data_IF_990290087597
#
_entry.id   IF_990290087597
#
_cell.length_a   1.000
_cell.length_b   1.000
_cell.length_c   1.000
_cell.angle_alpha   90.00
_cell.angle_beta   90.00
_cell.angle_gamma   90.00
#
_symmetry.space_group_name_H-M   'P 1'
#
loop_
_entity.id
_entity.type
_entity.pdbx_description
1 polymer ?
#
# COMPACT_ATOMS: atom_id res chain seq x y z
N UNK A 1 -22.95 1.70 0.23
CA UNK A 1 -21.18 2.47 0.23
C UNK A 1 -21.22 3.90 -0.43
N UNK A 2 -20.63 4.48 0.32
CA UNK A 2 -20.37 5.72 -0.28
C UNK A 2 -19.57 5.84 -1.78
N UNK A 3 -18.83 5.25 -1.54
CA UNK A 3 -17.65 4.83 -2.68
C UNK A 3 -17.04 3.44 -2.74
N UNK A 4 -17.17 3.01 -4.09
CA UNK A 4 -16.61 1.28 -4.21
C UNK A 4 -14.92 1.11 -3.63
N UNK A 5 -14.87 0.26 -3.07
CA UNK A 5 -13.50 -0.25 -2.58
C UNK A 5 -12.42 0.40 -3.58
N UNK A 6 -11.32 0.72 -3.05
CA UNK A 6 -10.23 1.24 -3.87
C UNK A 6 -8.94 -0.30 -3.92
N UNK A 7 -8.75 -0.57 -2.38
CA UNK A 7 -8.10 -1.52 -2.39
C UNK A 7 -8.99 -3.05 -2.31
N UNK A 8 -8.85 -3.68 -3.08
CA UNK A 8 -9.92 -4.64 -3.65
C UNK A 8 -10.05 -6.51 -3.05
N UNK A 9 -8.10 -6.30 -3.06
CA UNK A 9 -8.14 -7.97 -2.93
C UNK A 9 -6.83 -7.79 -1.99
N UNK A 10 -7.03 -8.46 -1.36
CA UNK A 10 -5.48 -9.10 -0.34
C UNK A 10 -4.98 -10.53 -0.69
N UNK A 11 -3.77 -10.48 -0.54
CA UNK A 11 -3.22 -12.30 -0.68
C UNK A 11 -2.09 -12.48 0.47
N UNK A 12 -2.07 -13.13 1.46
CA UNK A 12 -0.99 -13.55 2.12
C UNK A 12 -0.05 -14.37 1.62
N UNK A 13 0.99 -14.54 2.02
CA UNK A 13 1.94 -15.87 1.46
C UNK A 13 2.16 -15.81 2.85
N UNK A 14 3.09 -17.52 3.05
CA UNK A 14 4.21 -17.62 3.92
C UNK A 14 4.91 -18.57 3.35
N UNK A 15 6.37 -18.07 3.57
CA UNK A 15 7.72 -18.66 3.55
C UNK A 15 8.55 -19.18 4.12
N UNK A 16 8.89 -20.23 5.10
CA UNK A 16 9.75 -20.43 6.40
C UNK A 16 8.58 -19.97 7.44
N UNK A 17 8.94 -19.16 8.30
CA UNK A 17 9.03 -18.41 8.96
C UNK A 17 7.92 -16.81 8.71
N UNK A 18 8.45 -16.29 7.03
CA UNK A 18 7.86 -14.65 6.80
C UNK A 18 6.47 -15.17 6.25
N UNK A 19 5.90 -14.43 6.55
CA UNK A 19 4.45 -13.68 5.81
C UNK A 19 4.33 -12.13 5.15
N UNK A 20 4.38 -12.05 3.93
CA UNK A 20 4.31 -11.63 2.65
C UNK A 20 2.73 -11.07 2.50
N UNK A 21 2.50 -10.08 2.59
CA UNK A 21 1.25 -9.66 2.08
C UNK A 21 1.15 -8.90 0.32
N UNK A 22 0.32 -9.44 -0.32
CA UNK A 22 -0.24 -8.28 -1.59
C UNK A 22 -1.03 -7.93 -1.74
N UNK A 23 -0.95 -6.77 -2.13
CA UNK A 23 -2.41 -5.92 -2.38
C UNK A 23 -3.00 -5.30 -3.51
N UNK A 24 -3.92 -5.91 -3.95
CA UNK A 24 -4.57 -4.88 -5.46
C UNK A 24 -5.33 -4.03 -5.17
N UNK A 25 -4.78 -2.70 -5.91
CA UNK A 25 -5.25 -1.27 -5.34
C UNK A 25 -5.94 -1.01 -6.79
N UNK A 26 -7.16 -1.25 -7.56
CA UNK A 26 -7.72 -0.71 -8.60
C UNK A 26 -7.52 1.31 -8.84
N UNK A 27 -6.88 1.60 -8.15
CA UNK A 27 -7.00 3.07 -8.06
C UNK A 27 -6.27 3.90 -7.26
N UNK A 28 -5.12 4.22 -7.65
CA UNK A 28 -4.09 4.90 -6.19
C UNK A 28 -4.01 6.41 -6.40
N UNK A 29 -4.22 7.64 -5.75
CA UNK A 29 -3.47 8.85 -5.71
C UNK A 29 -2.07 8.47 -4.89
N UNK A 30 -1.45 9.19 -6.21
CA UNK A 30 -0.08 8.85 -5.77
C UNK A 30 0.96 9.91 -4.86
N UNK A 31 -0.06 10.77 -5.11
CA UNK A 31 0.34 12.01 -4.03
C UNK A 31 -0.41 12.19 -2.32
N UNK A 32 -1.21 11.31 -2.15
CA UNK A 32 -1.77 11.07 -0.44
C UNK A 32 -2.13 10.12 -0.45
N UNK A 33 -3.13 9.30 -0.99
CA UNK A 33 -3.41 7.67 -0.76
C UNK A 33 -2.22 6.83 -0.96
N UNK A 34 -1.25 6.66 -1.69
CA UNK A 34 -0.82 5.57 -1.66
C UNK A 34 0.32 5.15 -1.12
N UNK A 35 0.73 6.21 -0.31
CA UNK A 35 1.22 6.44 0.96
C UNK A 35 0.52 5.90 2.20
N UNK A 36 -0.02 6.29 2.73
CA UNK A 36 -0.90 6.11 3.27
C UNK A 36 -1.36 4.65 3.35
N UNK A 37 -1.92 4.00 2.55
CA UNK A 37 -2.21 2.58 2.25
C UNK A 37 -0.97 1.90 2.24
N UNK A 38 0.29 1.57 1.70
CA UNK A 38 1.27 1.49 2.27
C UNK A 38 1.75 1.24 3.57
N UNK A 39 1.73 2.15 4.53
CA UNK A 39 1.94 2.19 5.62
C UNK A 39 0.79 1.36 6.14
N UNK A 40 -0.32 1.77 6.11
CA UNK A 40 -1.48 0.70 6.35
C UNK A 40 -1.49 -0.66 6.52
N UNK A 41 -1.18 -1.14 5.18
CA UNK A 41 -0.99 -2.31 4.63
C UNK A 41 0.19 -3.34 5.68
N UNK A 42 1.25 -2.27 5.86
CA UNK A 42 2.62 -2.98 6.45
C UNK A 42 2.71 -3.19 7.72
N UNK A 43 1.79 -1.87 8.39
CA UNK A 43 1.05 -2.77 9.58
C UNK A 43 0.44 -3.65 9.62
N UNK A 44 -0.38 -4.29 9.12
CA UNK A 44 -1.63 -4.85 8.96
C UNK A 44 -0.54 -6.17 9.08
N UNK A 45 0.87 -6.64 8.27
CA UNK A 45 1.56 -7.57 8.50
C UNK A 45 2.00 -7.89 9.81
N UNK A 46 2.13 -6.39 10.02
CA UNK A 46 3.13 -6.65 11.63
C UNK A 46 1.85 -6.81 12.53
N UNK A 47 0.53 -6.75 12.56
CA UNK A 47 0.13 -7.23 13.75
C UNK A 47 -0.54 -8.73 13.35
N UNK A 48 -0.71 -9.48 12.33
CA UNK A 48 -0.65 -10.66 11.84
C UNK A 48 0.24 -11.11 12.28
N UNK A 49 1.44 -10.76 11.75
CA UNK A 49 2.56 -12.00 12.73
C UNK A 49 2.91 -11.69 13.95
N UNK A 50 2.11 -10.58 14.80
CA UNK A 50 2.64 -10.71 16.46
C UNK A 50 1.34 -11.74 16.95
N UNK A 51 0.05 -11.81 16.40
CA UNK A 51 -0.92 -12.98 16.65
C UNK A 51 -0.94 -14.34 16.10
N UNK A 52 0.22 -14.84 14.85
CA UNK A 52 0.54 -15.72 14.49
C UNK A 52 1.94 -16.38 14.62
N UNK A 53 2.77 -15.80 16.01
CA UNK A 53 3.98 -15.64 15.79
C UNK A 53 4.91 -15.88 14.25
N UNK A 54 4.58 -15.40 13.36
CA UNK A 54 5.03 -15.30 11.95
C UNK A 54 6.52 -14.22 11.99
N UNK A 55 7.61 -13.92 11.51
CA UNK A 55 8.05 -12.78 10.89
C UNK A 55 7.49 -11.81 9.95
N UNK A 56 7.36 -10.44 9.85
CA UNK A 56 7.41 -9.90 8.56
C UNK A 56 8.09 -10.25 7.53
N UNK A 57 7.46 -10.44 6.34
CA UNK A 57 8.15 -10.57 5.25
C UNK A 57 7.86 -9.28 4.66
N UNK A 58 7.26 -9.40 2.55
CA UNK A 58 7.24 -8.29 2.01
C UNK A 58 5.92 -8.04 1.55
N UNK A 59 5.43 -6.60 1.85
CA UNK A 59 4.47 -5.79 1.25
C UNK A 59 4.85 -5.41 -0.06
N UNK A 60 3.73 -6.25 -1.18
CA UNK A 60 3.60 -6.12 -2.17
C UNK A 60 2.27 -5.17 -2.43
N UNK A 61 2.75 -4.20 -2.83
CA UNK A 61 1.30 -2.85 -3.72
C UNK A 61 1.37 -3.44 -5.45
N UNK A 62 0.08 -4.17 -5.74
CA UNK A 62 -0.10 -3.99 -6.80
C UNK A 62 -1.33 -2.90 -7.70
N UNK A 63 -0.67 -2.10 -8.36
CA UNK A 63 -1.49 -0.86 -9.14
C UNK A 63 -2.65 -1.37 -10.03
N UNK A 64 -3.57 -0.77 -10.10
CA UNK A 64 -4.37 -0.68 -11.39
C UNK A 64 -4.27 0.97 -11.75
N UNK A 65 -5.23 1.81 -11.89
CA UNK A 65 -5.36 3.41 -12.21
C UNK A 65 -4.33 3.92 -11.23
N UNK A 66 -3.11 4.24 -11.65
CA UNK A 66 -2.05 5.28 -11.03
C UNK A 66 -1.76 6.60 -11.41
N UNK A 67 -2.24 7.77 -10.40
CA UNK A 67 -2.41 8.63 -10.78
C UNK A 67 -1.84 9.67 -10.01
N UNK A 68 -1.62 10.73 -10.29
CA UNK A 68 -1.70 12.25 -9.53
C UNK A 68 -2.48 13.25 -10.01
N UNK A 69 -3.29 13.92 -9.37
CA UNK A 69 -3.93 15.15 -8.96
C UNK A 69 -2.87 16.49 -9.87
N UNK A 70 -3.70 16.87 -10.65
CA UNK A 70 -2.82 18.53 -11.32
C UNK A 70 -2.55 18.93 -10.12
N UNK A 71 -3.15 18.77 -9.00
CA UNK A 71 -2.89 20.13 -8.12
C UNK A 71 -2.05 19.72 -7.06
N UNK A 72 -1.53 18.47 -7.27
CA UNK A 72 -0.56 17.52 -5.94
C UNK A 72 0.65 17.74 -6.88
N UNK A 73 1.19 18.14 -8.34
CA UNK A 73 2.25 17.94 -8.74
C UNK A 73 3.51 18.80 -8.24
N UNK A 74 3.27 20.18 -8.21
CA UNK A 74 4.13 21.21 -7.42
C UNK A 74 4.70 20.56 -6.04
N UNK A 75 4.04 20.28 -5.35
CA UNK A 75 3.75 19.88 -3.66
C UNK A 75 4.64 18.17 -3.92
N UNK A 76 4.64 17.30 -4.91
CA UNK A 76 5.66 15.95 -5.28
C UNK A 76 6.84 16.65 -5.91
N UNK A 77 6.73 17.87 -6.53
CA UNK A 77 8.23 18.27 -7.34
C UNK A 77 9.20 18.65 -6.17
N UNK A 78 8.83 19.36 -5.06
CA UNK A 78 9.38 19.40 -3.92
C UNK A 78 9.58 17.96 -3.32
N UNK A 79 9.21 17.61 -2.92
CA UNK A 79 8.80 16.30 -2.25
C UNK A 79 10.50 15.52 -2.69
N UNK A 80 10.39 15.45 -3.84
CA UNK A 80 11.37 14.51 -4.47
C UNK A 80 12.70 15.54 -5.40
N UNK A 81 12.55 17.17 -4.60
CA UNK A 81 13.55 17.45 -4.66
C UNK A 81 14.02 18.47 -6.32
N UNK A 82 12.94 18.18 -6.86
CA UNK A 82 13.03 18.69 -8.47
C UNK A 82 12.74 20.20 -8.60
N UNK A 83 13.55 21.05 -7.70
CA UNK A 83 13.74 22.57 -7.65
C UNK A 83 14.10 22.93 -8.59
#
# INVERSE_FOLDING_TARGET
MALPPCHCMVQFYVSGKELSCQVYQRAADMGLGAPYNIASYSLLIYMICRVTGLQPGEFILAIGDTHIYANHVEGLREQVGEN
#
